data_IF_983723807337
#
_entry.id   IF_983723807337
#
_cell.length_a   1.000
_cell.length_b   1.000
_cell.length_c   1.000
_cell.angle_alpha   90.00
_cell.angle_beta   90.00
_cell.angle_gamma   90.00
#
_symmetry.space_group_name_H-M   'P 1'
#
loop_
_entity.id
_entity.type
_entity.pdbx_description
1 polymer ?
#
# COMPACT_ATOMS: atom_id res chain seq x y z
N UNK A 1 -1.81 13.58 28.91
CA UNK A 1 0.03 12.93 28.50
C UNK A 1 -0.57 12.29 27.77
N UNK A 2 -1.05 12.36 26.45
CA UNK A 2 -1.55 11.75 25.19
C UNK A 2 0.18 11.48 23.88
N UNK A 3 0.60 10.45 25.00
CA UNK A 3 1.86 10.41 24.30
C UNK A 3 1.74 8.46 23.90
N UNK A 4 1.52 8.19 22.76
CA UNK A 4 1.52 7.07 21.90
C UNK A 4 0.46 7.29 20.07
N UNK A 5 0.65 8.26 19.56
CA UNK A 5 0.01 8.17 18.18
C UNK A 5 0.52 7.12 17.72
N UNK A 6 0.24 5.54 17.91
CA UNK A 6 0.62 4.75 17.14
C UNK A 6 1.54 5.35 15.36
N UNK A 7 2.64 5.51 15.21
CA UNK A 7 3.65 5.81 14.29
C UNK A 7 2.90 5.05 12.27
N UNK A 8 1.72 4.75 12.55
CA UNK A 8 1.05 3.87 11.22
C UNK A 8 1.50 5.11 10.03
N UNK A 9 2.09 6.24 10.12
CA UNK A 9 2.11 6.96 9.68
C UNK A 9 3.34 7.10 8.86
N UNK A 10 4.58 6.70 9.40
CA UNK A 10 5.69 6.24 9.20
C UNK A 10 5.93 4.93 8.65
N UNK A 11 5.40 4.14 9.30
CA UNK A 11 5.05 2.74 8.37
C UNK A 11 4.75 2.67 7.15
N UNK A 12 3.64 2.74 6.94
CA UNK A 12 2.86 3.40 5.52
C UNK A 12 4.17 4.27 4.59
N UNK A 13 4.52 5.47 5.28
CA UNK A 13 5.33 5.82 4.28
C UNK A 13 6.91 4.72 3.81
N UNK A 14 7.22 4.11 4.68
CA UNK A 14 8.53 2.91 4.26
C UNK A 14 8.12 2.39 3.36
N UNK A 15 6.88 1.33 3.43
CA UNK A 15 6.20 0.69 2.71
C UNK A 15 5.79 1.18 1.24
N UNK A 16 5.46 2.49 1.40
CA UNK A 16 5.03 3.13 0.29
C UNK A 16 6.59 3.28 -0.49
N UNK A 17 7.31 3.51 0.16
CA UNK A 17 8.89 4.04 -1.01
C UNK A 17 9.52 2.64 -1.02
N UNK A 18 9.67 1.45 -0.23
CA UNK A 18 10.48 0.23 -0.37
C UNK A 18 9.28 -0.39 -2.18
N UNK A 19 8.20 -0.68 -2.13
CA UNK A 19 7.06 -0.81 -2.80
C UNK A 19 7.81 0.21 -4.15
N UNK A 20 7.77 1.79 -4.23
CA UNK A 20 8.41 2.19 -5.73
C UNK A 20 9.31 2.36 -5.91
N UNK A 21 10.45 1.51 -4.54
CA UNK A 21 11.94 1.11 -4.90
C UNK A 21 11.95 -0.09 -6.04
N UNK A 22 11.21 -0.75 -6.01
CA UNK A 22 11.35 -2.52 -6.26
C UNK A 22 10.89 -2.34 -8.19
N UNK A 23 11.83 -1.84 -8.95
CA UNK A 23 11.12 -1.02 -9.74
C UNK A 23 11.40 -2.17 -10.91
N UNK A 24 12.25 -3.20 -10.61
CA UNK A 24 12.61 -4.36 -11.63
C UNK A 24 11.90 -5.37 -11.16
N UNK A 25 10.66 -5.38 -9.89
CA UNK A 25 10.07 -6.62 -9.87
C UNK A 25 8.33 -5.85 -10.46
N UNK A 26 8.28 -4.45 -10.54
CA UNK A 26 7.54 -4.18 -11.15
C UNK A 26 7.63 -4.14 -12.74
N UNK A 27 8.47 -3.87 -13.09
CA UNK A 27 8.79 -4.17 -14.20
C UNK A 27 8.98 -5.55 -15.35
N UNK A 28 8.93 -6.35 -14.26
CA UNK A 28 8.51 -7.42 -14.56
C UNK A 28 7.18 -7.98 -14.75
N UNK A 29 5.92 -7.06 -14.32
CA UNK A 29 4.83 -6.96 -13.97
C UNK A 29 3.94 -6.50 -16.00
N UNK A 30 2.59 -7.15 -16.05
CA UNK A 30 2.32 -6.35 -17.07
C UNK A 30 2.00 -4.78 -16.31
N UNK A 31 1.96 -3.51 -17.50
CA UNK A 31 2.11 -2.49 -17.08
C UNK A 31 0.48 -1.85 -15.86
N UNK A 32 -0.55 -2.38 -15.88
CA UNK A 32 -1.77 -2.14 -15.40
C UNK A 32 -1.36 -2.60 -13.70
N UNK A 33 -0.19 -3.14 -13.33
CA UNK A 33 -0.14 -3.76 -12.13
C UNK A 33 0.64 -2.53 -11.66
N UNK A 34 1.41 -1.97 -12.12
CA UNK A 34 2.31 -0.56 -11.80
C UNK A 34 1.20 0.41 -11.52
N UNK A 35 0.10 0.54 -12.15
CA UNK A 35 -0.88 1.89 -12.13
C UNK A 35 -1.61 1.37 -10.37
N UNK A 36 -2.15 0.38 -10.67
CA UNK A 36 -3.02 -0.33 -9.21
C UNK A 36 -2.29 -0.20 -8.45
N UNK A 37 -1.21 -0.37 -7.97
CA UNK A 37 -0.16 -0.43 -6.97
C UNK A 37 0.16 1.27 -6.65
N UNK A 38 0.35 2.03 -7.65
CA UNK A 38 0.69 3.39 -7.40
C UNK A 38 -0.54 4.04 -6.41
N UNK A 39 -2.10 3.52 -7.39
CA UNK A 39 -3.30 4.08 -6.48
C UNK A 39 -3.79 3.44 -5.37
N UNK A 40 -3.36 2.06 -4.69
CA UNK A 40 -3.25 1.84 -3.72
C UNK A 40 -2.36 2.43 -2.53
N UNK A 41 -1.41 2.58 -2.58
CA UNK A 41 0.29 3.67 -2.42
C UNK A 41 -0.66 4.62 -2.08
N UNK A 42 -1.06 5.83 -3.05
CA UNK A 42 -1.29 7.25 -2.91
C UNK A 42 -2.22 7.42 -1.90
N UNK A 43 -3.58 6.09 -1.69
CA UNK A 43 -4.88 6.13 -0.75
C UNK A 43 -4.28 5.64 0.68
N UNK A 44 -3.04 4.72 0.80
CA UNK A 44 -2.24 4.18 2.11
C UNK A 44 -1.91 5.72 2.68
N UNK A 45 -1.38 6.28 1.67
CA UNK A 45 -0.59 7.62 2.69
C UNK A 45 -1.91 8.72 2.78
N UNK A 46 -2.47 8.92 2.29
CA UNK A 46 -3.50 9.86 2.35
C UNK A 46 -4.43 8.98 3.77
N UNK A 47 -4.69 7.69 3.97
CA UNK A 47 -5.34 7.70 4.87
C UNK A 47 -4.44 7.83 6.04
N UNK A 48 -3.12 7.43 5.93
CA UNK A 48 -2.33 7.72 7.12
C UNK A 48 -2.19 9.21 7.96
N UNK A 49 -2.73 10.21 6.93
CA UNK A 49 -2.57 11.53 7.55
C UNK A 49 -3.84 12.06 7.67
N UNK A 50 -4.87 11.12 7.87
CA UNK A 50 -6.32 10.86 8.46
C UNK A 50 -6.47 10.30 9.39
N UNK A 51 -6.30 10.15 10.98
CA UNK A 51 -6.67 9.26 11.98
C UNK A 51 -8.08 8.91 12.05
N UNK A 52 -9.28 9.78 11.48
CA UNK A 52 -10.65 9.21 11.80
C UNK A 52 -11.28 8.34 10.65
N UNK A 53 -11.18 6.95 11.95
CA UNK A 53 -12.13 5.78 11.78
C UNK A 53 -12.85 5.66 11.20
N UNK A 54 -14.06 6.62 9.86
CA UNK A 54 -14.60 7.03 9.40
C UNK A 54 -15.01 4.96 8.94
N UNK A 55 -16.33 4.69 9.24
CA UNK A 55 -16.81 3.09 9.20
C UNK A 55 -17.04 2.80 7.58
N UNK A 56 -16.33 3.36 6.71
CA UNK A 56 -16.18 2.83 5.32
C UNK A 56 -15.22 2.57 5.11
N UNK A 57 -14.43 3.56 5.31
CA UNK A 57 -12.84 3.23 4.64
C UNK A 57 -11.67 3.23 5.58
N UNK A 58 -11.50 1.95 6.29
CA UNK A 58 -10.10 1.71 7.19
C UNK A 58 -8.79 1.65 6.60
N UNK A 59 -8.02 1.76 6.76
CA UNK A 59 -6.58 1.94 6.49
C UNK A 59 -6.19 0.14 6.35
N UNK A 60 -6.95 -0.40 7.12
CA UNK A 60 -7.45 -1.46 6.95
C UNK A 60 -7.13 -2.69 5.83
N UNK A 61 -8.60 -2.03 5.09
CA UNK A 61 -9.43 -2.82 3.81
C UNK A 61 -8.39 -2.35 2.94
N UNK A 62 -7.45 -1.34 2.60
CA UNK A 62 -5.81 -0.92 2.17
C UNK A 62 -5.21 -1.28 1.85
N UNK A 63 -5.10 -2.22 3.44
CA UNK A 63 -3.53 -3.00 3.31
C UNK A 63 -4.20 -4.45 2.64
N UNK A 64 -5.34 -4.89 3.28
CA UNK A 64 -6.20 -6.49 2.47
C UNK A 64 -6.27 -6.06 1.25
N UNK A 65 -6.61 -4.93 0.44
CA UNK A 65 -6.42 -4.40 -0.91
C UNK A 65 -4.80 -4.96 -1.57
N UNK A 66 -3.81 -4.37 -0.65
CA UNK A 66 -2.84 -4.47 -1.38
C UNK A 66 -1.84 -6.04 -1.19
N UNK A 67 -2.01 -6.69 -0.28
CA UNK A 67 -1.96 -7.72 0.31
C UNK A 67 -2.63 -8.64 -0.86
N UNK A 68 -3.60 -9.02 -1.62
CA UNK A 68 -4.68 -9.18 -2.56
C UNK A 68 -3.98 -8.30 -3.66
N UNK A 69 -3.34 -7.64 -4.21
CA UNK A 69 -2.71 -6.97 -5.19
C UNK A 69 -1.58 -7.76 -5.31
N UNK A 70 -0.05 -8.02 -3.96
CA UNK A 70 0.61 -8.77 -4.21
C UNK A 70 0.84 -10.18 -4.45
N UNK A 71 -0.24 -10.89 -4.07
CA UNK A 71 -0.57 -12.19 -4.00
C UNK A 71 -0.75 -12.51 -5.96
N UNK A 72 -1.76 -11.14 -6.50
CA UNK A 72 -1.99 -11.40 -7.96
C UNK A 72 -0.63 -11.59 -8.91
N UNK A 73 0.48 -10.32 -7.70
CA UNK A 73 1.59 -10.07 -8.76
C UNK A 73 2.35 -11.09 -9.10
N UNK A 74 2.82 -11.54 -7.29
CA UNK A 74 3.54 -13.51 -7.47
C UNK A 74 3.00 -13.82 -8.58
N UNK A 75 1.79 -14.52 -8.51
CA UNK A 75 1.20 -15.34 -9.66
C UNK A 75 1.55 -15.09 -10.91
N UNK A 76 1.56 -13.67 -11.40
CA UNK A 76 2.27 -13.30 -12.47
C UNK A 76 3.62 -13.80 -12.72
N UNK A 77 4.65 -13.62 -11.94
CA UNK A 77 5.99 -13.30 -12.41
C UNK A 77 6.14 -15.33 -11.92
N UNK A 78 5.41 -16.28 -11.81
CA UNK A 78 5.67 -17.81 -11.77
C UNK A 78 4.72 -18.25 -12.65
N UNK A 79 4.16 -17.75 -13.90
CA UNK A 79 3.45 -17.84 -14.95
C UNK A 79 4.22 -17.58 -16.22
#
# INVERSE_FOLDING_TARGET
MAALRTDSGGSVTALSNEARSSAELIGALPPRYGEVLLSLLDRLESSALFSEESCSFSQKDLLDNLQVWADKARGQLVS
#
